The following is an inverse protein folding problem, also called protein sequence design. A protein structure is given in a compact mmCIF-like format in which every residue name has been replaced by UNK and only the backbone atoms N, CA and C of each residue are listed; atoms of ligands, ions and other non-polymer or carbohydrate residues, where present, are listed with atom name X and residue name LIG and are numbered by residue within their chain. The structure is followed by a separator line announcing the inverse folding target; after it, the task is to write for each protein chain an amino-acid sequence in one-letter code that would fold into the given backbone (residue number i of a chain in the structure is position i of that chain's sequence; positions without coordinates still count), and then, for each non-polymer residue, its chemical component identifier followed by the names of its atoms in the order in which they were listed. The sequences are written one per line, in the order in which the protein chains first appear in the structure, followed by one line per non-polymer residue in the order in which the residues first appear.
data_IF_023839996479
#
_entry.id   IF_023839996479
#
_cell.length_a   1.000
_cell.length_b   1.000
_cell.length_c   1.000
_cell.angle_alpha   90.00
_cell.angle_beta   90.00
_cell.angle_gamma   90.00
#
_symmetry.space_group_name_H-M   'P 1'
#
loop_
_entity.id
_entity.type
_entity.pdbx_description
1 polymer ?
#
# COMPACT_ATOMS: atom_id res chain seq x y z
N UNK A 1 23.97 5.17 -5.75
CA UNK A 1 23.42 5.72 -6.72
C UNK A 1 22.45 6.18 -6.66
N UNK A 2 21.74 7.37 -6.16
CA UNK A 2 20.39 8.06 -6.45
C UNK A 2 20.29 8.26 -7.25
N UNK A 3 18.80 8.51 -8.20
CA UNK A 3 18.46 8.75 -9.00
C UNK A 3 17.29 9.67 -9.11
N UNK A 4 17.17 10.71 -8.78
CA UNK A 4 15.99 11.81 -9.06
C UNK A 4 15.06 11.97 -10.05
N UNK A 5 14.03 11.17 -10.18
CA UNK A 5 13.10 11.40 -11.45
C UNK A 5 11.79 12.74 -10.82
N UNK A 6 11.22 13.96 -11.73
CA UNK A 6 10.57 14.37 -11.42
C UNK A 6 9.58 13.97 -12.39
N UNK A 7 8.25 13.00 -12.23
CA UNK A 7 7.57 12.52 -13.24
C UNK A 7 6.28 13.64 -13.27
N UNK A 8 5.94 13.99 -14.64
CA UNK A 8 4.73 13.48 -15.00
C UNK A 8 4.46 12.21 -15.48
N UNK A 9 5.06 11.12 -15.00
CA UNK A 9 5.19 9.63 -15.75
C UNK A 9 4.54 8.47 -14.48
N UNK A 10 3.10 7.87 -15.17
CA UNK A 10 3.02 6.58 -14.21
C UNK A 10 4.42 5.63 -14.92
N UNK A 11 4.97 5.34 -13.56
CA UNK A 11 5.86 3.91 -13.76
C UNK A 11 4.78 2.89 -13.52
N UNK A 12 5.10 1.93 -14.17
CA UNK A 12 4.54 0.82 -14.70
C UNK A 12 5.61 -0.04 -13.43
N UNK A 13 5.88 -0.88 -12.79
CA UNK A 13 6.33 -1.80 -11.75
C UNK A 13 5.99 -2.94 -12.24
N UNK A 14 6.56 -3.58 -13.18
CA UNK A 14 6.09 -4.98 -14.04
C UNK A 14 6.92 -5.83 -12.46
N UNK A 15 6.36 -6.45 -12.07
CA UNK A 15 6.55 -7.44 -11.28
C UNK A 15 6.40 -8.68 -12.16
N UNK A 16 7.53 -9.51 -13.02
CA UNK A 16 7.85 -10.61 -13.16
C UNK A 16 7.56 -11.51 -12.13
N UNK A 17 6.73 -12.03 -12.03
CA UNK A 17 6.62 -13.16 -11.08
C UNK A 17 6.60 -14.72 -12.21
N UNK A 18 7.90 -15.85 -11.51
CA UNK A 18 7.63 -16.61 -11.98
C UNK A 18 6.38 -17.49 -11.05
N UNK A 19 5.49 -17.86 -12.57
CA UNK A 19 4.30 -18.72 -11.85
C UNK A 19 4.51 -19.61 -11.36
N UNK A 20 3.95 -19.81 -10.06
CA UNK A 20 2.84 -20.62 -9.01
C UNK A 20 1.86 -19.85 -8.88
N UNK A 21 0.57 -19.69 -9.24
CA UNK A 21 -1.00 -20.36 -8.68
C UNK A 21 -1.12 -18.75 -7.47
N UNK A 22 -2.30 -17.88 -8.11
CA UNK A 22 -3.18 -17.45 -7.57
C UNK A 22 -2.82 -16.41 -6.78
N UNK A 23 -2.17 -15.25 -6.83
CA UNK A 23 -2.61 -14.40 -6.30
C UNK A 23 -1.62 -12.90 -7.83
N UNK A 24 -1.76 -12.80 -8.40
CA UNK A 24 -1.20 -11.73 -9.11
C UNK A 24 -1.02 -10.53 -8.65
N UNK A 25 -0.46 -9.60 -7.10
CA UNK A 25 -0.63 -8.74 -7.63
C UNK A 25 -0.28 -8.12 -8.85
N UNK A 26 -1.53 -8.04 -9.72
CA UNK A 26 -1.16 -7.58 -11.01
C UNK A 26 -1.63 -6.08 -11.05
N UNK A 27 -0.13 -5.57 -11.41
CA UNK A 27 0.50 -3.98 -11.57
C UNK A 27 -0.12 -3.15 -10.51
N UNK A 28 1.04 -2.83 -10.03
CA UNK A 28 0.62 -1.67 -8.76
C UNK A 28 1.24 -0.36 -9.55
N UNK A 29 0.10 0.35 -9.49
CA UNK A 29 0.08 2.23 -10.37
C UNK A 29 0.53 3.02 -9.14
N UNK A 30 1.55 3.55 -9.10
CA UNK A 30 2.22 4.76 -8.08
C UNK A 30 2.54 6.33 -8.54
N UNK A 31 2.21 6.96 -8.58
CA UNK A 31 2.10 8.47 -8.71
C UNK A 31 2.31 9.30 -7.54
N UNK A 32 3.34 10.34 -7.72
CA UNK A 32 3.86 11.11 -6.66
C UNK A 32 4.43 11.73 -7.44
N UNK A 33 5.16 13.36 -6.48
CA UNK A 33 5.61 14.16 -6.92
C UNK A 33 7.27 14.35 -7.20
N UNK A 34 7.41 13.43 -6.52
CA UNK A 34 9.13 13.22 -6.95
C UNK A 34 9.30 11.36 -6.32
N UNK A 35 10.21 11.09 -7.27
CA UNK A 35 10.62 9.36 -7.09
C UNK A 35 12.09 9.27 -6.76
N UNK A 36 12.62 8.66 -6.24
CA UNK A 36 14.15 8.40 -5.73
C UNK A 36 14.38 6.80 -5.99
N UNK A 37 15.05 6.73 -6.81
CA UNK A 37 15.48 5.29 -6.60
C UNK A 37 16.89 4.97 -6.18
N UNK A 38 17.28 4.15 -5.11
CA UNK A 38 18.49 4.01 -4.34
C UNK A 38 18.42 2.30 -4.87
N UNK A 39 19.50 2.88 -5.52
CA UNK A 39 19.95 1.17 -6.31
C UNK A 39 20.95 0.11 -5.29
N UNK A 40 21.56 0.84 -4.51
CA UNK A 40 22.56 -0.20 -3.45
C UNK A 40 21.46 -0.61 -2.95
N UNK A 41 20.51 -0.37 -2.04
CA UNK A 41 19.45 -0.96 -1.13
C UNK A 41 18.64 -1.41 -2.12
N UNK A 42 18.10 -1.65 -3.17
CA UNK A 42 17.11 -1.51 -3.80
C UNK A 42 15.59 -1.22 -3.19
N UNK A 43 15.80 0.01 -2.91
CA UNK A 43 14.15 0.85 -2.30
C UNK A 43 13.95 1.80 -3.36
N UNK A 44 12.59 2.45 -3.56
CA UNK A 44 12.34 3.18 -4.21
C UNK A 44 11.67 3.87 -3.35
N UNK A 45 11.34 5.39 -3.08
CA UNK A 45 11.10 6.47 -2.66
C UNK A 45 10.31 7.48 -3.06
N UNK A 46 9.08 7.59 -2.69
CA UNK A 46 8.43 8.06 -3.29
C UNK A 46 7.45 9.79 -2.43
N UNK A 47 7.87 10.66 -2.99
CA UNK A 47 7.42 11.85 -1.91
C UNK A 47 5.78 12.69 -2.62
N UNK A 48 5.39 13.33 -2.20
CA UNK A 48 4.18 14.11 -1.97
C UNK A 48 3.39 13.61 -3.22
N UNK A 49 2.27 14.18 -2.35
CA UNK A 49 0.95 13.43 -3.09
C UNK A 49 0.78 12.05 -3.97
N UNK A 50 1.29 10.73 -3.21
CA UNK A 50 1.21 10.05 -3.33
C UNK A 50 -0.10 9.23 -3.14
N UNK A 51 -0.10 8.46 -4.84
CA UNK A 51 -1.56 7.88 -4.78
C UNK A 51 -0.85 6.14 -5.68
N UNK A 52 -1.73 5.13 -5.06
CA UNK A 52 -0.89 4.20 -5.27
C UNK A 52 -2.31 3.32 -4.84
N UNK A 53 -2.16 2.64 -6.54
CA UNK A 53 -3.35 1.55 -7.26
C UNK A 53 -2.91 0.41 -7.30
N UNK A 54 -3.66 -0.79 -6.49
CA UNK A 54 -3.11 -2.20 -6.26
C UNK A 54 -4.64 -3.25 -6.77
N UNK A 55 -4.70 -3.52 -7.85
CA UNK A 55 -6.13 -4.51 -7.74
C UNK A 55 -7.69 -3.79 -7.66
N UNK A 56 -7.75 -3.78 -6.75
CA UNK A 56 -9.09 -3.02 -5.79
C UNK A 56 -8.78 -1.89 -4.70
N UNK A 57 -7.53 -2.24 -4.48
CA UNK A 57 -7.07 -1.42 -3.21
C UNK A 57 -6.62 0.16 -4.00
N UNK A 58 -7.01 1.10 -3.46
CA UNK A 58 -6.37 2.80 -3.36
C UNK A 58 -5.70 3.20 -2.10
N UNK A 59 -4.58 3.93 -2.50
CA UNK A 59 -4.17 4.29 -0.89
C UNK A 59 -3.48 5.52 -1.15
N UNK A 60 -3.94 6.90 -0.64
CA UNK A 60 -3.16 7.99 -0.75
C UNK A 60 -2.54 8.48 0.05
N UNK A 61 -1.62 9.14 0.42
CA UNK A 61 -0.65 9.51 1.21
C UNK A 61 0.51 10.76 1.19
N UNK A 62 1.12 11.11 1.70
CA UNK A 62 2.34 12.10 1.85
C UNK A 62 3.41 11.53 1.16
N UNK A 63 3.91 9.93 1.45
CA UNK A 63 5.31 9.59 1.17
C UNK A 63 5.20 8.06 1.01
N UNK A 64 5.14 7.85 0.98
CA UNK A 64 5.59 5.80 0.63
C UNK A 64 7.12 5.18 0.05
N UNK A 65 7.89 4.49 0.25
CA UNK A 65 8.68 3.48 0.35
C UNK A 65 8.08 2.29 -0.36
N UNK A 66 8.99 1.58 -1.29
CA UNK A 66 8.83 0.09 -1.80
C UNK A 66 10.30 -0.60 -1.57
N UNK A 67 10.13 -1.45 -0.70
CA UNK A 67 11.40 -2.48 -0.15
C UNK A 67 11.42 -3.38 -1.69
N UNK A 68 11.97 -4.07 -2.81
CA UNK A 68 11.92 -4.74 -4.22
C UNK A 68 12.83 -6.06 -3.50
N UNK A 69 13.26 -6.57 -2.18
CA UNK A 69 13.97 -7.56 -1.56
C UNK A 69 12.74 -8.20 -1.14
N UNK A 70 12.00 -7.55 0.20
CA UNK A 70 10.98 -7.60 1.03
C UNK A 70 9.41 -8.02 0.02
N UNK A 71 9.61 -6.96 -1.00
CA UNK A 71 8.16 -7.33 -1.49
C UNK A 71 7.03 -6.42 -0.32
N UNK A 72 7.56 -5.27 0.30
CA UNK A 72 6.76 -4.71 0.95
C UNK A 72 6.61 -2.88 0.83
N UNK A 73 5.52 -2.49 0.88
CA UNK A 73 5.18 -1.08 0.68
C UNK A 73 4.99 -0.27 1.63
N UNK A 74 5.43 0.38 2.27
CA UNK A 74 5.10 1.18 3.69
C UNK A 74 4.82 2.99 3.32
N UNK A 75 3.70 3.17 3.73
CA UNK A 75 2.99 4.37 3.51
C UNK A 75 3.19 5.17 4.73
N UNK A 76 3.64 6.01 4.26
CA UNK A 76 3.53 7.29 5.67
C UNK A 76 2.49 8.52 5.71
N UNK A 77 1.45 9.41 6.13
CA UNK A 77 0.57 10.09 5.76
C UNK A 77 -0.08 11.35 7.41
N UNK A 78 -0.41 12.04 6.82
CA UNK A 78 -1.28 12.55 7.89
C UNK A 78 -3.01 13.02 7.78
N UNK A 79 -3.43 11.80 8.06
CA UNK A 79 -3.46 10.39 7.61
C UNK A 79 -3.24 9.79 6.34
N UNK A 80 -2.24 8.92 6.57
CA UNK A 80 -2.74 8.14 5.10
C UNK A 80 -4.17 7.35 5.03
N UNK A 81 -4.57 7.32 3.70
CA UNK A 81 -5.69 6.39 3.56
C UNK A 81 -5.97 5.42 2.65
N UNK A 82 -6.64 4.28 2.96
CA UNK A 82 -7.03 3.31 1.90
C UNK A 82 -8.01 2.91 1.86
N UNK A 83 -8.64 2.33 0.48
CA UNK A 83 -9.76 2.02 0.53
C UNK A 83 -9.91 1.09 -0.90
N UNK A 84 -10.96 -0.07 -0.36
CA UNK A 84 -11.00 -1.20 -0.93
C UNK A 84 -12.47 -1.36 -1.20
N UNK A 85 -12.87 -1.70 -3.00
CA UNK A 85 -13.94 -1.64 -3.75
C UNK A 85 -14.13 -2.69 -4.21
N UNK A 86 -14.40 -3.91 -3.19
CA UNK A 86 -15.13 -5.43 -3.02
C UNK A 86 -16.45 -5.78 -3.75
N UNK A 87 -16.98 -6.26 -3.93
CA UNK A 87 -18.02 -7.04 -4.21
C UNK A 87 -18.73 -7.40 -2.95
N UNK A 88 -17.84 -7.81 -2.12
CA UNK A 88 -18.60 -8.42 -0.95
C UNK A 88 -17.58 -8.00 0.39
N UNK A 89 -16.66 -7.14 0.10
CA UNK A 89 -15.74 -6.81 1.40
C UNK A 89 -15.36 -5.46 0.87
N UNK A 90 -15.89 -4.96 1.27
CA UNK A 90 -15.41 -3.06 1.15
C UNK A 90 -15.67 -2.43 2.25
N UNK A 91 -13.74 -1.85 2.45
CA UNK A 91 -13.81 -1.32 3.60
C UNK A 91 -13.01 0.34 3.32
N UNK A 92 -12.91 1.45 3.92
CA UNK A 92 -12.38 2.55 4.07
C UNK A 92 -11.57 2.02 5.45
N UNK A 93 -9.85 2.90 5.27
CA UNK A 93 -9.05 2.94 6.74
C UNK A 93 -8.18 3.86 6.49
N UNK A 94 -7.69 4.24 7.85
CA UNK A 94 -6.99 5.66 7.80
C UNK A 94 -5.93 5.16 9.16
N UNK A 95 -5.02 5.37 8.98
CA UNK A 95 -3.46 5.20 9.52
C UNK A 95 -2.71 6.49 9.59
N UNK A 96 -1.62 6.59 10.61
CA UNK A 96 -0.28 7.19 10.28
C UNK A 96 0.53 6.77 9.22
N UNK A 97 0.67 5.05 9.57
CA UNK A 97 1.38 4.33 8.65
C UNK A 97 0.17 2.80 8.18
N UNK A 98 0.89 2.73 7.35
CA UNK A 98 -0.03 1.20 6.14
C UNK A 98 1.63 0.71 5.99
N UNK A 99 1.20 -0.84 5.88
CA UNK A 99 2.28 -1.72 5.42
C UNK A 99 1.46 -2.73 4.84
N UNK A 100 1.75 -2.27 3.38
CA UNK A 100 0.87 -3.45 2.41
C UNK A 100 1.98 -4.55 1.83
N UNK A 101 1.85 -5.86 1.82
CA UNK A 101 2.60 -6.51 1.44
C UNK A 101 1.88 -7.89 0.80
N UNK A 102 2.84 -8.39 -0.06
CA UNK A 102 2.21 -9.63 -1.18
C UNK A 102 1.76 -10.57 -0.78
N UNK A 103 1.85 -10.53 0.81
CA UNK A 103 1.09 -11.87 1.38
C UNK A 103 -0.32 -11.65 1.59
N UNK A 104 -1.03 -10.78 1.10
CA UNK A 104 -2.32 -10.43 0.90
C UNK A 104 -2.86 -9.83 2.62
N UNK A 105 -1.70 -8.90 3.48
CA UNK A 105 -1.53 -8.57 4.42
C UNK A 105 -1.54 -7.23 4.58
N UNK A 106 -2.68 -6.21 4.87
CA UNK A 106 -2.15 -5.09 5.39
C UNK A 106 -2.21 -4.89 7.23
N UNK A 107 -1.30 -3.45 7.31
CA UNK A 107 -1.30 -3.15 8.88
C UNK A 107 -1.74 -2.04 8.82
N UNK A 108 -2.65 -1.06 9.68
CA UNK A 108 -2.41 0.13 9.80
C UNK A 108 -2.11 0.22 10.88
N UNK A 109 -1.52 1.41 10.98
CA UNK A 109 -0.34 1.71 12.23
C UNK A 109 -0.81 2.79 12.73
N UNK A 110 -1.12 3.78 14.00
CA UNK A 110 -1.08 4.47 14.68
C UNK A 110 -2.02 5.36 14.15
N UNK A 111 -3.00 5.68 15.46
CA UNK A 111 -4.59 6.09 15.19
C UNK A 111 -5.27 5.51 14.13
N UNK A 112 -5.04 4.29 13.98
CA UNK A 112 -6.24 2.98 13.40
C UNK A 112 -7.10 3.25 13.28
N UNK A 113 -8.26 3.58 11.90
CA UNK A 113 -9.31 3.56 12.21
C UNK A 113 -9.95 2.69 10.67
N UNK A 114 -10.68 1.66 11.14
CA UNK A 114 -10.96 0.82 9.33
C UNK A 114 -13.05 1.30 9.93
N UNK A 115 -13.34 1.21 8.51
CA UNK A 115 -15.13 0.79 8.59
C UNK A 115 -14.73 0.05 7.50
N UNK A 116 -15.66 -1.56 8.48
CA UNK A 116 -15.61 -2.54 7.26
C UNK A 116 -17.32 -2.77 7.31
N UNK A 117 -17.79 -3.45 6.63
CA UNK A 117 -19.54 -3.67 6.73
C UNK A 117 -20.35 -2.64 7.88
N UNK A 118 -20.40 -1.47 7.34
CA UNK A 118 -21.18 -0.74 7.98
C UNK A 118 -20.66 -1.25 10.28
N UNK A 119 -19.28 -2.02 10.13
CA UNK A 119 -18.05 -2.05 11.66
C UNK A 119 -17.36 -0.77 11.64
N UNK A 120 -17.43 -0.05 12.70
CA UNK A 120 -16.23 0.84 13.03
C UNK A 120 -15.44 0.42 13.89
N UNK A 121 -14.07 0.33 13.59
CA UNK A 121 -12.80 -0.06 14.23
C UNK A 121 -12.04 0.96 14.50
N UNK A 122 -11.76 1.41 15.36
CA UNK A 122 -10.34 2.05 16.39
C UNK A 122 -9.33 1.82 17.08
N UNK A 123 -7.82 1.74 16.86
CA UNK A 123 -7.38 1.03 17.69
C UNK A 123 -5.71 1.87 17.13
N UNK A 124 -4.84 1.40 18.09
CA UNK A 124 -3.33 1.72 17.81
C UNK A 124 -3.07 0.80 16.48
N UNK A 125 -3.27 -0.43 16.38
CA UNK A 125 -2.98 -1.32 14.79
C UNK A 125 -4.03 -1.79 14.92
N UNK A 126 -4.35 -2.12 13.38
CA UNK A 126 -5.20 -2.89 12.72
C UNK A 126 -4.92 -3.81 11.71
N UNK A 127 -4.98 -5.00 11.61
CA UNK A 127 -4.36 -5.98 11.09
C UNK A 127 -5.31 -6.66 9.64
N UNK A 128 -5.35 -6.42 8.95
CA UNK A 128 -6.59 -6.98 7.88
C UNK A 128 -6.22 -8.18 6.94
N UNK A 129 -6.47 -9.11 7.01
CA UNK A 129 -6.28 -10.33 5.64
C UNK A 129 -7.44 -10.20 4.48
N UNK A 130 -6.27 -9.88 3.53
CA UNK A 130 -7.58 -10.03 2.50
C UNK A 130 -7.95 -11.13 1.54
N UNK A 131 -7.40 -12.22 2.19
CA UNK A 131 -7.58 -13.23 1.60
C UNK A 131 -8.89 -14.27 2.80
N UNK A 132 -9.08 -14.16 3.86
CA UNK A 132 -9.87 -14.62 4.40
C UNK A 132 -10.49 -13.48 5.21
N UNK A 133 -10.45 -11.97 5.12
CA UNK A 133 -11.29 -11.17 5.60
C UNK A 133 -10.95 -11.15 6.85
N UNK A 134 -9.89 -12.08 7.85
CA UNK A 134 -9.71 -11.94 9.36
C UNK A 134 -9.09 -10.34 9.39
N UNK A 135 -9.99 -9.47 10.69
CA UNK A 135 -9.35 -8.41 11.32
C UNK A 135 -8.94 -8.34 12.93
N UNK A 136 -7.83 -8.45 13.03
CA UNK A 136 -7.16 -8.48 14.37
C UNK A 136 -7.23 -6.71 14.53
N UNK A 137 -7.46 -5.88 15.83
CA UNK A 137 -7.06 -5.10 16.39
C UNK A 137 -6.49 -5.11 17.59
N UNK A 138 -5.26 -4.47 17.94
CA UNK A 138 -4.34 -4.51 19.43
C UNK A 138 -5.14 -2.78 20.26
#
# INVERSE_FOLDING_TARGET
MIIRIKPLLIIYLLFATNIISDMAINNIFINSKIIEIEKDTNKISFEGDVNIKSGEFTINADNASYDNLKKIIYVSGNPSKIKSVQKNNSFIGSANQIIFSETSKIQLIGNAVMNYDDINISSNEIIFNTKDGKIISD
#
